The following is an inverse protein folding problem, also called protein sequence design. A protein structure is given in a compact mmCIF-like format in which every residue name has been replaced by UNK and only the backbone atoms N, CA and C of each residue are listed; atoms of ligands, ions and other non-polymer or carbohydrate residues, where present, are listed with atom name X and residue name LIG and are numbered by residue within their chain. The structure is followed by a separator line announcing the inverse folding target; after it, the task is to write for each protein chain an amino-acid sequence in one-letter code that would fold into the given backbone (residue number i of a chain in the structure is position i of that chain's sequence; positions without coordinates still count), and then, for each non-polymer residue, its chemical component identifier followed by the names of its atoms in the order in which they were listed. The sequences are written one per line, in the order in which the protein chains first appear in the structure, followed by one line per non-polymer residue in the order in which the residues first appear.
data_IF_495218463578
#
_entry.id   IF_495218463578
#
_cell.length_a   1.000
_cell.length_b   1.000
_cell.length_c   1.000
_cell.angle_alpha   90.00
_cell.angle_beta   90.00
_cell.angle_gamma   90.00
#
_symmetry.space_group_name_H-M   'P 1'
#
loop_
_entity.id
_entity.type
_entity.pdbx_description
1 polymer ?
#
# COMPACT_ATOMS: atom_id res chain seq x y z
N UNK A 1 -55.96 41.16 -44.32
CA UNK A 1 -56.13 40.25 -43.12
C UNK A 1 -56.47 38.84 -42.69
N UNK A 2 -55.66 37.93 -43.15
CA UNK A 2 -56.43 36.17 -42.75
C UNK A 2 -55.60 35.71 -41.96
N UNK A 3 -56.29 35.39 -41.11
CA UNK A 3 -55.88 34.79 -39.62
C UNK A 3 -55.52 32.98 -39.57
N UNK A 4 -54.06 33.04 -39.85
CA UNK A 4 -53.75 31.64 -39.80
C UNK A 4 -53.03 31.29 -38.66
N UNK A 5 -54.64 31.26 -37.79
CA UNK A 5 -53.94 30.17 -36.33
C UNK A 5 -55.36 29.08 -35.86
N UNK A 6 -54.56 28.41 -37.13
CA UNK A 6 -55.62 26.96 -37.34
C UNK A 6 -54.92 25.97 -37.51
N UNK A 7 -53.65 25.35 -36.57
CA UNK A 7 -52.92 24.40 -37.15
C UNK A 7 -52.11 23.85 -35.52
N UNK A 8 -52.15 22.83 -35.42
CA UNK A 8 -51.90 22.44 -34.10
C UNK A 8 -52.65 21.64 -33.01
N UNK A 9 -54.12 21.64 -33.11
CA UNK A 9 -54.92 21.10 -31.47
C UNK A 9 -55.26 20.05 -31.76
N UNK A 10 -54.39 19.07 -32.45
CA UNK A 10 -55.37 17.58 -32.73
C UNK A 10 -54.24 16.50 -31.88
N UNK A 11 -53.06 16.54 -31.24
CA UNK A 11 -52.14 15.66 -30.83
C UNK A 11 -52.42 15.95 -29.59
N UNK A 12 -52.66 14.38 -28.69
CA UNK A 12 -52.39 14.16 -27.21
C UNK A 12 -50.90 14.96 -26.74
N UNK A 13 -50.07 15.80 -25.83
CA UNK A 13 -49.24 15.86 -25.58
C UNK A 13 -48.83 14.75 -24.90
N UNK A 14 -48.25 13.83 -25.33
CA UNK A 14 -47.81 12.64 -24.19
C UNK A 14 -46.58 13.52 -23.40
N UNK A 15 -47.06 13.37 -21.89
CA UNK A 15 -46.27 13.95 -21.16
C UNK A 15 -44.55 13.58 -20.91
N UNK A 16 -43.81 14.46 -21.04
CA UNK A 16 -42.15 13.63 -21.31
C UNK A 16 -41.89 12.87 -20.62
N UNK A 17 -42.31 12.60 -19.29
CA UNK A 17 -41.57 11.42 -18.50
C UNK A 17 -42.30 10.03 -18.89
N UNK A 18 -43.42 9.75 -19.88
CA UNK A 18 -43.87 8.60 -20.51
C UNK A 18 -42.83 8.34 -21.95
N UNK A 19 -42.39 9.75 -22.35
CA UNK A 19 -41.77 9.61 -23.67
C UNK A 19 -40.17 8.78 -23.31
N UNK A 20 -39.48 9.83 -21.92
CA UNK A 20 -38.17 9.31 -21.36
C UNK A 20 -38.44 7.63 -21.02
N UNK A 21 -39.26 7.29 -20.24
CA UNK A 21 -39.23 5.99 -19.75
C UNK A 21 -39.50 5.10 -20.92
N UNK A 22 -39.87 4.78 -22.21
CA UNK A 22 -40.69 4.40 -23.12
C UNK A 22 -38.95 4.24 -24.35
N UNK A 23 -38.53 5.64 -24.14
CA UNK A 23 -36.88 5.30 -24.28
C UNK A 23 -35.57 4.91 -23.64
N UNK A 24 -35.98 4.83 -22.64
CA UNK A 24 -35.26 4.21 -21.73
C UNK A 24 -35.57 2.60 -21.70
N UNK A 25 -36.77 2.07 -21.65
CA UNK A 25 -37.17 0.87 -21.41
C UNK A 25 -36.90 0.12 -23.46
N UNK A 26 -36.56 1.17 -24.09
CA UNK A 26 -36.20 0.40 -25.33
C UNK A 26 -34.72 0.50 -25.49
N UNK A 27 -33.76 0.99 -25.03
CA UNK A 27 -32.50 1.11 -24.98
C UNK A 27 -31.93 -0.02 -24.09
N UNK A 28 -32.86 -0.50 -22.67
CA UNK A 28 -32.56 -1.32 -21.85
C UNK A 28 -32.91 -2.43 -22.47
N UNK A 29 -34.34 -2.81 -23.81
CA UNK A 29 -34.03 -3.71 -24.74
C UNK A 29 -33.24 -4.19 -25.57
N UNK A 30 -32.66 -2.83 -25.84
CA UNK A 30 -31.42 -2.59 -26.87
C UNK A 30 -29.88 -3.74 -26.26
N UNK A 31 -30.25 -3.24 -25.24
CA UNK A 31 -29.18 -3.50 -24.34
C UNK A 31 -28.89 -5.18 -23.99
N UNK A 32 -30.43 -5.48 -23.56
CA UNK A 32 -30.76 -6.82 -23.43
C UNK A 32 -30.22 -7.98 -24.73
N UNK A 33 -31.05 -7.20 -26.09
CA UNK A 33 -30.80 -7.59 -26.98
C UNK A 33 -29.42 -7.78 -27.86
N UNK A 34 -28.66 -6.75 -27.25
CA UNK A 34 -27.14 -6.91 -27.87
C UNK A 34 -26.12 -7.64 -26.64
N UNK A 35 -26.87 -7.99 -25.31
CA UNK A 35 -26.10 -8.92 -24.18
C UNK A 35 -25.96 -9.87 -24.41
N UNK A 36 -27.67 -10.48 -25.15
CA UNK A 36 -27.91 -11.66 -25.26
C UNK A 36 -27.51 -12.19 -26.58
N UNK A 37 -26.26 -13.13 -26.03
CA UNK A 37 -25.56 -13.85 -26.81
C UNK A 37 -26.74 -14.54 -27.74
N UNK A 38 -26.61 -15.04 -29.31
CA UNK A 38 -27.90 -16.04 -29.60
C UNK A 38 -27.49 -17.44 -28.86
N UNK A 39 -28.31 -18.07 -28.22
CA UNK A 39 -28.36 -19.45 -27.75
C UNK A 39 -27.05 -19.98 -28.70
N UNK A 40 -26.02 -20.12 -27.75
CA UNK A 40 -25.23 -21.48 -28.60
C UNK A 40 -25.43 -22.19 -29.28
N UNK A 41 -26.08 -22.71 -30.66
CA UNK A 41 -26.50 -23.77 -31.12
C UNK A 41 -25.94 -25.30 -30.39
N UNK A 42 -26.56 -25.89 -29.57
CA UNK A 42 -26.50 -27.19 -28.86
C UNK A 42 -26.23 -28.10 -29.98
N UNK A 43 -24.82 -27.58 -31.16
CA UNK A 43 -24.90 -28.70 -31.80
C UNK A 43 -24.77 -29.98 -32.13
N UNK A 44 -25.74 -30.16 -32.19
CA UNK A 44 -26.09 -32.35 -32.52
C UNK A 44 -24.46 -33.26 -32.62
N UNK A 45 -24.75 -33.57 -31.66
CA UNK A 45 -23.97 -34.95 -31.65
C UNK A 45 -23.24 -35.59 -32.90
N UNK A 46 -22.00 -35.14 -33.16
CA UNK A 46 -21.00 -36.19 -33.90
C UNK A 46 -21.40 -35.57 -35.40
N UNK A 47 -21.02 -34.79 -35.75
CA UNK A 47 -20.35 -35.20 -37.52
C UNK A 47 -18.96 -34.95 -37.24
N UNK A 48 -18.57 -35.45 -38.11
CA UNK A 48 -16.91 -36.04 -38.43
C UNK A 48 -16.22 -34.83 -38.82
N UNK A 49 -16.32 -33.45 -38.09
CA UNK A 49 -15.81 -32.41 -38.72
C UNK A 49 -13.86 -32.65 -38.72
N UNK A 50 -13.63 -32.75 -40.01
CA UNK A 50 -11.98 -32.93 -40.01
C UNK A 50 -11.84 -31.68 -40.54
N UNK A 51 -10.94 -30.95 -39.31
CA UNK A 51 -10.42 -29.73 -39.24
C UNK A 51 -9.38 -30.14 -40.47
N UNK A 52 -9.41 -28.38 -41.65
CA UNK A 52 -8.26 -28.67 -42.66
C UNK A 52 -7.11 -28.59 -41.80
N UNK A 53 -5.76 -29.04 -43.11
CA UNK A 53 -4.84 -28.92 -42.40
C UNK A 53 -4.02 -27.84 -41.72
N UNK A 54 -4.64 -26.79 -42.63
CA UNK A 54 -3.88 -25.28 -42.20
C UNK A 54 -4.43 -25.04 -41.10
N UNK A 55 -4.97 -25.49 -40.25
CA UNK A 55 -5.76 -25.48 -38.88
C UNK A 55 -4.66 -25.85 -37.86
N UNK A 56 -4.60 -27.06 -38.27
CA UNK A 56 -3.15 -27.61 -37.37
C UNK A 56 -1.93 -27.01 -37.64
N UNK A 57 -1.36 -26.29 -39.18
CA UNK A 57 -0.39 -25.52 -38.85
C UNK A 57 -0.48 -24.38 -38.14
N UNK A 58 -1.49 -23.51 -38.16
CA UNK A 58 -1.73 -22.46 -37.66
C UNK A 58 -2.03 -22.59 -36.21
N UNK A 59 -2.55 -23.43 -35.76
CA UNK A 59 -2.21 -23.68 -33.96
C UNK A 59 -0.95 -23.99 -33.78
N UNK A 60 -0.08 -24.85 -34.75
CA UNK A 60 1.08 -25.52 -34.44
C UNK A 60 2.21 -24.12 -34.38
N UNK A 61 2.24 -23.12 -35.13
CA UNK A 61 3.09 -21.95 -35.28
C UNK A 61 2.41 -20.55 -34.18
N UNK A 62 1.24 -20.93 -33.39
CA UNK A 62 0.85 -19.92 -32.56
C UNK A 62 1.44 -20.73 -31.25
N UNK A 63 1.50 -22.18 -30.33
CA UNK A 63 2.14 -22.46 -29.99
C UNK A 63 3.52 -22.12 -29.74
N UNK A 64 4.18 -22.47 -31.07
CA UNK A 64 5.39 -22.29 -30.86
C UNK A 64 6.11 -20.76 -30.92
N UNK A 65 4.83 -19.84 -31.32
CA UNK A 65 5.29 -18.40 -31.18
C UNK A 65 4.90 -17.98 -29.62
N UNK A 66 4.02 -18.52 -28.89
CA UNK A 66 4.13 -18.32 -27.78
C UNK A 66 4.78 -19.20 -26.81
N UNK A 67 4.97 -20.12 -27.30
CA UNK A 67 6.64 -21.12 -26.27
C UNK A 67 7.81 -19.86 -26.52
N UNK A 68 7.91 -19.44 -27.27
CA UNK A 68 9.41 -18.71 -28.35
C UNK A 68 9.44 -16.95 -27.19
N UNK A 69 7.89 -16.70 -27.05
CA UNK A 69 7.94 -15.45 -26.50
C UNK A 69 7.89 -15.45 -24.85
N UNK A 70 7.09 -16.86 -24.58
CA UNK A 70 7.21 -17.13 -23.09
C UNK A 70 8.86 -17.03 -22.57
N UNK A 71 9.26 -17.88 -23.41
CA UNK A 71 11.03 -17.92 -23.43
C UNK A 71 11.92 -16.73 -23.24
N UNK A 72 11.50 -15.58 -24.50
CA UNK A 72 11.78 -14.46 -24.49
C UNK A 72 11.46 -13.71 -23.56
N UNK A 73 10.63 -13.74 -22.64
CA UNK A 73 9.97 -13.12 -21.50
C UNK A 73 11.33 -13.34 -20.41
N UNK A 74 10.87 -14.56 -19.79
CA UNK A 74 11.95 -15.34 -18.90
C UNK A 74 13.12 -15.23 -19.24
N UNK A 75 13.89 -15.25 -20.47
CA UNK A 75 15.45 -14.93 -20.72
C UNK A 75 15.75 -13.47 -20.50
N UNK A 76 14.49 -12.42 -20.27
CA UNK A 76 14.89 -10.71 -20.71
C UNK A 76 14.32 -10.49 -19.12
N UNK A 77 13.97 -11.34 -18.75
CA UNK A 77 13.47 -10.81 -16.90
C UNK A 77 12.18 -10.13 -16.67
N UNK A 78 11.70 -9.92 -17.63
CA UNK A 78 10.62 -8.91 -17.41
C UNK A 78 9.13 -9.68 -16.80
N UNK A 79 9.37 -10.94 -16.74
CA UNK A 79 8.10 -11.60 -15.44
C UNK A 79 8.06 -10.75 -13.98
N UNK A 80 9.00 -10.19 -13.74
CA UNK A 80 9.21 -9.78 -12.56
C UNK A 80 8.28 -8.54 -12.10
N UNK A 81 7.67 -8.29 -13.41
CA UNK A 81 6.36 -6.74 -13.25
C UNK A 81 5.16 -7.83 -13.38
N UNK A 82 4.96 -8.57 -13.27
CA UNK A 82 3.64 -9.04 -13.59
C UNK A 82 3.41 -9.81 -12.36
N UNK A 83 4.08 -10.46 -11.50
CA UNK A 83 4.00 -11.34 -10.60
C UNK A 83 3.89 -10.30 -9.31
N UNK A 84 2.37 -10.40 -8.67
CA UNK A 84 2.08 -9.93 -7.78
C UNK A 84 2.81 -11.14 -6.62
N UNK A 85 3.48 -11.92 -6.92
CA UNK A 85 4.12 -12.66 -5.65
C UNK A 85 5.01 -12.21 -5.05
N UNK A 86 4.35 -12.32 -3.47
CA UNK A 86 5.62 -11.56 -2.84
C UNK A 86 6.35 -13.01 -2.26
N UNK A 87 7.72 -12.46 -2.92
CA UNK A 87 8.97 -13.41 -2.32
C UNK A 87 8.80 -13.66 -0.74
N UNK A 88 8.83 -15.10 -0.21
CA UNK A 88 8.94 -15.06 1.02
C UNK A 88 10.22 -15.48 1.55
N UNK A 89 11.17 -14.80 2.45
CA UNK A 89 12.64 -14.93 3.20
C UNK A 89 12.40 -16.00 4.04
N UNK A 90 13.60 -17.33 3.40
CA UNK A 90 13.65 -18.43 4.45
C UNK A 90 14.61 -18.10 4.99
N UNK A 91 14.37 -18.08 6.81
CA UNK A 91 16.01 -18.19 7.65
C UNK A 91 15.98 -19.36 8.14
N UNK A 92 17.37 -19.70 7.97
CA UNK A 92 17.13 -21.13 8.59
C UNK A 92 17.99 -20.34 9.91
N UNK A 93 17.67 -21.28 10.88
CA UNK A 93 18.39 -20.57 12.57
C UNK A 93 18.88 -21.93 12.91
N UNK A 94 20.42 -22.09 13.00
CA UNK A 94 20.84 -22.74 13.69
C UNK A 94 21.09 -23.04 14.85
N UNK A 95 20.65 -23.90 15.66
CA UNK A 95 20.71 -24.24 17.30
C UNK A 95 21.24 -25.50 17.23
N UNK A 96 22.11 -25.62 18.21
CA UNK A 96 23.09 -27.26 18.96
C UNK A 96 21.55 -28.40 18.31
N UNK A 97 22.14 -28.89 17.43
CA UNK A 97 21.65 -30.56 16.81
C UNK A 97 20.75 -29.91 16.02
N UNK A 98 19.42 -28.74 16.15
CA UNK A 98 18.22 -29.37 15.36
C UNK A 98 18.03 -27.76 14.41
N UNK A 99 17.96 -27.90 13.21
CA UNK A 99 17.66 -26.89 11.89
C UNK A 99 16.35 -26.89 12.38
N UNK A 100 15.95 -25.43 13.02
CA UNK A 100 14.62 -25.16 12.78
C UNK A 100 14.43 -24.16 11.41
N UNK A 101 13.55 -24.75 10.45
CA UNK A 101 12.83 -23.60 9.48
C UNK A 101 11.79 -22.85 9.65
N UNK A 102 12.33 -21.62 10.48
CA UNK A 102 11.20 -20.57 10.62
C UNK A 102 11.05 -19.67 9.38
N UNK A 103 9.56 -19.86 8.85
CA UNK A 103 9.01 -19.72 7.97
C UNK A 103 8.64 -17.95 8.76
N UNK A 104 9.46 -16.90 8.65
CA UNK A 104 9.07 -15.48 9.09
C UNK A 104 8.70 -14.58 7.81
N UNK A 105 7.58 -14.37 7.62
CA UNK A 105 7.26 -13.34 6.58
C UNK A 105 7.84 -11.97 7.11
N UNK A 106 8.97 -11.75 7.53
CA UNK A 106 9.72 -10.39 7.64
C UNK A 106 9.56 -9.88 5.86
N UNK A 107 8.83 -9.05 5.29
CA UNK A 107 8.55 -8.21 4.08
C UNK A 107 9.78 -6.99 4.58
N UNK A 108 10.31 -6.71 5.51
CA UNK A 108 11.53 -5.72 5.45
C UNK A 108 12.59 -6.93 5.58
N UNK A 109 13.24 -7.66 5.66
CA UNK A 109 14.43 -7.93 5.28
C UNK A 109 15.20 -7.99 4.37
N UNK A 110 16.11 -7.01 5.03
CA UNK A 110 17.60 -6.71 3.72
C UNK A 110 17.09 -5.21 3.72
N UNK A 111 16.07 -4.18 4.43
CA UNK A 111 15.77 -2.91 4.43
C UNK A 111 16.74 -2.34 5.15
N UNK A 112 17.30 -1.20 4.67
CA UNK A 112 17.86 -0.25 5.47
C UNK A 112 18.02 0.43 6.96
N UNK A 113 16.52 1.09 6.77
CA UNK A 113 15.88 1.35 7.87
C UNK A 113 14.55 0.71 7.66
N UNK A 114 13.78 0.89 8.66
CA UNK A 114 12.50 0.82 8.99
C UNK A 114 10.97 2.11 10.02
N UNK A 115 10.25 2.62 9.56
CA UNK A 115 9.48 2.88 10.30
C UNK A 115 8.97 2.23 11.24
N UNK A 116 8.79 3.43 12.61
CA UNK A 116 7.84 2.60 13.69
C UNK A 116 7.12 3.06 14.28
N UNK A 117 5.82 2.75 14.65
CA UNK A 117 4.25 3.75 14.54
C UNK A 117 4.01 2.69 16.12
N UNK A 118 4.07 3.51 17.10
CA UNK A 118 3.50 2.86 18.43
C UNK A 118 1.89 2.66 18.52
N UNK A 119 1.15 1.58 18.24
CA UNK A 119 -0.17 1.68 18.46
C UNK A 119 -1.03 1.20 19.57
N UNK A 120 -0.40 0.55 20.64
CA UNK A 120 -0.91 0.17 21.61
C UNK A 120 -0.07 0.95 23.51
N UNK A 121 -1.19 0.59 24.44
CA UNK A 121 -0.67 0.76 24.93
C UNK A 121 0.58 0.07 25.89
N UNK A 122 1.45 0.56 27.04
CA UNK A 122 2.10 -0.51 27.86
C UNK A 122 1.33 -0.95 29.33
N UNK A 123 0.58 -0.83 29.41
CA UNK A 123 -0.67 -0.66 30.57
C UNK A 123 -0.40 -2.44 30.72
N UNK A 124 0.16 -2.89 31.78
CA UNK A 124 0.37 -4.42 32.09
C UNK A 124 1.51 -5.20 31.25
N UNK A 125 2.33 -4.42 30.04
CA UNK A 125 4.02 -4.78 29.87
C UNK A 125 4.74 -5.52 30.87
N UNK A 126 5.10 -6.06 30.52
CA UNK A 126 6.74 -5.92 31.18
C UNK A 126 7.52 -5.13 31.05
N UNK A 127 8.15 -4.70 32.33
CA UNK A 127 9.07 -3.59 32.05
C UNK A 127 10.37 -3.89 31.22
N UNK A 128 10.84 -4.74 30.69
CA UNK A 128 11.39 -4.71 29.41
C UNK A 128 10.98 -4.22 28.45
N UNK A 129 9.94 -4.53 28.10
CA UNK A 129 8.91 -4.30 26.62
C UNK A 129 9.25 -2.26 26.63
N UNK A 130 8.90 -1.92 28.15
CA UNK A 130 8.49 -0.68 28.62
C UNK A 130 9.78 -0.10 28.04
N UNK A 131 10.97 -0.55 28.91
CA UNK A 131 12.69 0.24 28.37
C UNK A 131 12.79 0.30 26.97
N UNK A 132 12.06 -1.37 26.27
CA UNK A 132 12.35 -1.25 24.69
C UNK A 132 12.09 0.49 24.12
N UNK A 133 10.66 0.35 24.44
CA UNK A 133 9.82 1.30 23.79
C UNK A 133 10.34 2.80 24.28
N UNK A 134 11.11 3.23 25.51
CA UNK A 134 11.20 4.17 25.56
C UNK A 134 12.91 4.57 24.71
N UNK A 135 13.26 3.31 24.97
CA UNK A 135 14.77 3.12 24.73
C UNK A 135 14.53 4.02 22.85
N UNK A 136 13.73 3.32 21.81
CA UNK A 136 13.16 3.77 20.73
C UNK A 136 12.23 4.91 21.14
N UNK A 137 12.18 6.03 21.97
CA UNK A 137 11.59 7.42 21.87
C UNK A 137 10.15 7.19 21.59
N UNK A 138 9.72 5.73 21.89
CA UNK A 138 8.03 5.83 21.34
C UNK A 138 6.90 5.75 22.84
N UNK A 139 7.01 6.98 23.36
CA UNK A 139 6.38 6.84 24.71
C UNK A 139 4.99 7.33 24.64
N UNK A 140 4.38 7.53 23.67
CA UNK A 140 2.94 7.67 23.92
C UNK A 140 2.38 6.90 22.65
N UNK A 141 0.93 6.49 22.65
CA UNK A 141 0.11 5.66 21.83
C UNK A 141 0.40 7.12 20.24
N UNK A 142 0.45 6.48 19.14
CA UNK A 142 0.58 6.90 17.91
C UNK A 142 1.74 7.57 17.42
N UNK A 143 2.50 7.11 18.37
CA UNK A 143 4.34 7.98 17.71
C UNK A 143 4.89 7.20 17.05
N UNK A 144 5.71 7.73 16.02
CA UNK A 144 6.33 7.28 15.19
C UNK A 144 7.80 7.86 15.02
N UNK A 145 8.36 6.90 14.63
CA UNK A 145 10.11 7.55 14.55
C UNK A 145 10.97 6.59 13.68
N UNK A 146 11.66 7.11 12.97
CA UNK A 146 12.38 6.46 11.90
C UNK A 146 13.77 5.50 12.64
N UNK A 147 13.91 4.41 12.37
CA UNK A 147 15.21 3.55 12.91
C UNK A 147 16.27 3.10 11.84
N UNK A 148 17.35 2.97 11.92
CA UNK A 148 18.17 2.06 11.39
C UNK A 148 17.96 0.64 11.50
N UNK A 149 18.08 -0.20 10.85
CA UNK A 149 17.20 -1.23 10.83
C UNK A 149 19.18 -2.53 11.14
N UNK A 150 19.49 -2.36 12.15
CA UNK A 150 20.39 -3.27 12.06
C UNK A 150 19.60 -4.62 12.99
N UNK A 151 20.82 -5.67 13.21
CA UNK A 151 21.00 -6.90 14.15
C UNK A 151 19.75 -6.97 15.10
N UNK A 152 20.65 -5.81 16.02
CA UNK A 152 20.10 -5.25 17.42
C UNK A 152 18.87 -4.40 17.36
N UNK A 153 18.43 -3.58 16.27
CA UNK A 153 17.07 -3.05 16.38
C UNK A 153 16.16 -4.22 15.93
N UNK A 154 16.26 -5.15 15.17
CA UNK A 154 15.59 -6.55 14.87
C UNK A 154 15.16 -6.79 15.74
N UNK A 155 16.10 -7.33 17.14
CA UNK A 155 15.58 -8.04 18.28
C UNK A 155 14.71 -7.39 19.05
N UNK A 156 15.15 -6.08 19.15
CA UNK A 156 14.06 -5.60 20.09
C UNK A 156 13.10 -4.90 19.65
N UNK A 157 12.93 -5.35 18.27
CA UNK A 157 11.36 -4.85 17.57
C UNK A 157 10.83 -6.64 17.49
N UNK A 158 11.82 -7.38 17.63
CA UNK A 158 10.46 -8.85 17.57
C UNK A 158 10.22 -8.72 19.45
N UNK A 159 10.98 -7.97 19.96
CA UNK A 159 10.22 -8.00 21.34
C UNK A 159 9.20 -7.16 21.57
N UNK A 160 9.01 -5.97 21.02
CA UNK A 160 7.74 -5.29 20.98
C UNK A 160 6.97 -5.15 19.89
N UNK A 161 7.09 -6.44 19.51
CA UNK A 161 5.91 -7.05 18.34
C UNK A 161 4.45 -6.84 18.16
N UNK A 162 4.26 -6.68 19.32
CA UNK A 162 2.87 -7.09 19.71
C UNK A 162 2.38 -5.23 19.87
N UNK A 163 3.53 -4.43 20.16
CA UNK A 163 3.16 -2.81 20.56
C UNK A 163 3.07 -1.99 19.23
N UNK A 164 3.90 -1.99 18.24
CA UNK A 164 4.34 -1.76 17.39
C UNK A 164 3.93 -2.38 15.68
N UNK A 165 3.74 -1.39 15.22
CA UNK A 165 4.06 -1.18 13.54
C UNK A 165 4.95 -0.40 13.22
N UNK A 166 5.73 -1.74 11.94
CA UNK A 166 6.86 -1.00 11.38
C UNK A 166 6.80 -1.64 9.89
N UNK A 167 7.54 -0.75 8.81
CA UNK A 167 8.17 -1.55 7.76
C UNK A 167 8.71 -0.60 6.91
N UNK A 168 9.29 -0.65 5.51
CA UNK A 168 9.92 0.17 4.88
C UNK A 168 8.75 1.40 4.12
N UNK A 169 8.82 2.38 4.30
CA UNK A 169 7.99 3.50 3.95
C UNK A 169 8.70 3.90 3.05
N UNK A 170 7.88 4.70 1.49
CA UNK A 170 8.15 5.14 0.21
C UNK A 170 8.91 6.48 0.63
N UNK A 171 9.48 7.05 -0.23
CA UNK A 171 10.00 8.30 -0.46
C UNK A 171 9.21 9.55 -0.20
N UNK A 172 7.86 9.75 -1.27
CA UNK A 172 6.87 10.24 -1.04
C UNK A 172 6.51 10.01 0.50
N UNK A 173 6.18 9.17 0.84
CA UNK A 173 5.45 9.06 2.65
C UNK A 173 6.52 9.74 3.54
N UNK A 174 7.82 9.69 3.57
CA UNK A 174 8.71 10.18 4.61
C UNK A 174 8.66 11.58 4.15
N UNK A 175 8.39 11.96 3.24
CA UNK A 175 8.39 13.55 2.66
C UNK A 175 7.02 13.92 3.25
N UNK A 176 5.91 13.33 3.09
CA UNK A 176 4.61 14.06 3.36
C UNK A 176 4.79 14.15 5.17
N UNK A 177 5.41 13.06 5.98
CA UNK A 177 5.45 12.89 7.28
C UNK A 177 6.09 13.84 7.66
N UNK A 178 7.14 14.20 7.07
CA UNK A 178 8.07 15.50 7.67
C UNK A 178 7.26 17.06 6.90
N UNK A 179 6.55 16.84 6.34
CA UNK A 179 6.46 18.10 5.91
C UNK A 179 4.85 18.48 6.84
N UNK A 180 4.26 17.57 6.94
CA UNK A 180 2.88 17.91 7.52
C UNK A 180 2.89 17.44 9.01
N UNK A 181 3.94 16.71 9.66
CA UNK A 181 3.92 16.50 11.07
C UNK A 181 5.46 16.44 11.47
N UNK A 182 6.46 17.26 10.93
CA UNK A 182 7.71 17.36 11.41
C UNK A 182 7.82 18.23 12.07
N UNK A 183 8.59 18.14 13.20
CA UNK A 183 8.90 19.14 14.33
C UNK A 183 10.39 18.46 14.65
N UNK A 184 11.27 19.96 14.66
CA UNK A 184 12.34 19.81 15.35
C UNK A 184 12.54 19.89 16.89
N UNK A 185 13.49 19.26 17.33
CA UNK A 185 13.94 19.25 18.65
C UNK A 185 15.03 20.17 18.34
N UNK A 186 14.61 21.30 18.83
CA UNK A 186 15.80 22.88 19.20
C UNK A 186 15.83 23.32 21.19
N UNK A 187 17.01 22.93 21.59
CA UNK A 187 16.83 23.55 23.09
C UNK A 187 16.00 22.66 23.70
N UNK A 188 15.43 21.32 23.36
CA UNK A 188 14.48 20.42 23.92
C UNK A 188 13.30 20.99 23.87
N UNK A 189 12.58 21.90 23.03
CA UNK A 189 11.96 22.36 22.83
C UNK A 189 11.16 21.97 21.32
N UNK A 190 9.48 21.62 20.99
CA UNK A 190 9.37 21.35 20.08
C UNK A 190 9.18 22.50 19.07
N UNK A 191 9.86 22.78 17.87
CA UNK A 191 9.22 23.72 16.80
C UNK A 191 8.85 22.94 15.74
N UNK A 192 8.14 23.67 15.23
CA UNK A 192 7.69 22.91 13.71
C UNK A 192 8.57 23.42 12.64
N UNK A 193 8.71 22.44 11.72
CA UNK A 193 10.13 22.45 10.07
C UNK A 193 9.16 23.81 9.30
N UNK A 194 8.81 24.80 9.46
CA UNK A 194 8.15 25.32 8.90
C UNK A 194 9.18 26.47 7.84
N UNK A 195 10.04 26.64 8.40
CA UNK A 195 11.30 27.63 7.60
C UNK A 195 12.39 26.63 7.37
N UNK A 196 13.37 26.55 6.21
CA UNK A 196 14.60 25.74 6.16
C UNK A 196 15.60 26.47 6.83
N UNK A 197 15.31 27.72 7.48
CA UNK A 197 16.24 28.10 8.60
C UNK A 197 16.65 27.74 9.51
N UNK A 198 15.65 26.90 10.10
CA UNK A 198 15.81 26.26 11.49
C UNK A 198 16.51 24.86 11.02
N UNK A 199 16.45 24.28 9.81
CA UNK A 199 17.01 23.09 9.50
C UNK A 199 18.69 23.49 9.74
N UNK A 200 18.72 24.60 8.35
CA UNK A 200 20.54 24.45 8.12
C UNK A 200 20.94 25.33 9.24
N UNK A 201 20.04 25.71 10.00
CA UNK A 201 20.98 26.66 11.48
C UNK A 201 21.71 25.39 12.75
N UNK A 202 20.80 24.10 12.75
CA UNK A 202 20.82 23.17 13.59
C UNK A 202 21.50 21.64 12.59
N UNK A 203 21.51 21.82 11.17
CA UNK A 203 22.37 20.30 10.72
C UNK A 203 22.97 20.80 9.78
N UNK A 204 23.31 22.42 9.06
CA UNK A 204 24.16 22.66 8.40
C UNK A 204 25.65 22.31 8.55
N UNK A 205 26.01 21.87 9.56
CA UNK A 205 27.36 21.15 10.01
C UNK A 205 27.44 19.91 8.87
N UNK A 206 26.26 19.31 8.74
CA UNK A 206 26.09 17.80 8.47
C UNK A 206 25.87 18.19 6.69
N UNK A 207 25.98 19.66 5.83
CA UNK A 207 25.72 19.72 4.59
C UNK A 207 23.99 19.60 4.62
N UNK A 208 23.11 19.31 5.35
CA UNK A 208 21.96 19.32 5.37
C UNK A 208 21.12 20.88 5.82
N UNK A 209 20.54 21.59 4.28
CA UNK A 209 20.23 22.82 4.73
C UNK A 209 18.95 22.82 4.08
N UNK A 210 18.18 21.89 3.61
CA UNK A 210 16.53 21.99 3.67
C UNK A 210 16.22 20.42 4.12
N UNK A 211 14.50 20.93 4.30
CA UNK A 211 14.06 19.56 4.49
C UNK A 211 13.64 18.10 3.22
N UNK A 212 14.19 18.79 2.24
CA UNK A 212 14.51 17.37 1.27
C UNK A 212 15.74 17.17 1.14
N UNK A 213 16.80 17.59 1.47
CA UNK A 213 18.03 17.09 2.32
C UNK A 213 17.88 15.82 2.89
N UNK A 214 17.06 16.14 4.50
CA UNK A 214 16.63 15.37 5.27
C UNK A 214 16.03 14.12 4.70
N UNK A 215 14.90 14.12 3.96
CA UNK A 215 14.19 13.42 3.45
C UNK A 215 15.24 12.71 2.63
N UNK A 216 16.15 12.88 2.19
CA UNK A 216 17.21 11.96 1.02
C UNK A 216 17.87 11.03 2.29
N UNK A 217 18.65 11.95 2.96
CA UNK A 217 19.50 11.65 4.03
C UNK A 217 18.93 10.59 5.25
N UNK A 218 17.53 10.63 5.21
CA UNK A 218 16.54 9.24 5.83
C UNK A 218 16.83 8.28 5.00
N UNK A 219 15.85 7.91 3.82
CA UNK A 219 16.03 7.37 3.15
C UNK A 219 16.89 6.52 2.22
N UNK A 220 18.56 7.07 2.35
CA UNK A 220 19.48 6.19 1.58
C UNK A 220 20.59 6.09 3.06
N UNK A 221 19.78 6.07 4.14
CA UNK A 221 20.64 5.93 5.14
C UNK A 221 22.19 6.32 5.25
N UNK A 222 22.25 7.73 5.42
CA UNK A 222 23.49 8.24 4.83
C UNK A 222 24.02 8.06 6.42
N UNK A 223 25.18 9.06 6.40
CA UNK A 223 26.48 9.17 7.35
C UNK A 223 25.71 9.68 8.75
N UNK A 224 24.75 10.98 8.51
CA UNK A 224 24.23 11.90 9.69
C UNK A 224 22.88 11.42 9.47
N UNK A 225 22.85 9.86 9.11
CA UNK A 225 20.68 9.31 9.77
C UNK A 225 20.69 9.63 10.85
N UNK A 226 21.47 9.40 12.25
CA UNK A 226 21.61 9.78 13.42
C UNK A 226 20.95 10.96 14.01
N UNK A 227 21.56 11.64 13.33
CA UNK A 227 21.63 13.38 13.89
C UNK A 227 20.58 13.61 13.21
N UNK A 228 19.92 13.40 12.18
CA UNK A 228 18.52 14.12 11.96
C UNK A 228 17.36 12.98 11.93
N UNK A 229 17.48 12.02 12.69
CA UNK A 229 16.55 11.23 13.91
C UNK A 229 16.53 11.63 15.08
N UNK A 230 17.60 12.06 15.69
CA UNK A 230 17.73 12.73 16.78
C UNK A 230 17.26 14.39 16.69
N UNK A 231 17.28 14.70 15.93
CA UNK A 231 16.73 16.26 15.85
C UNK A 231 14.83 16.14 15.63
N UNK A 232 14.53 15.32 14.57
CA UNK A 232 13.34 15.36 14.32
C UNK A 232 13.01 14.29 15.72
N UNK A 233 11.53 15.26 16.60
CA UNK A 233 10.87 14.70 17.38
C UNK A 233 10.05 13.89 16.94
N UNK A 234 9.81 12.65 17.78
CA UNK A 234 8.78 11.71 17.28
C UNK A 234 7.00 12.33 17.15
N UNK A 235 6.88 11.66 15.65
CA UNK A 235 6.15 11.85 14.60
C UNK A 235 4.59 11.62 15.34
N UNK A 236 3.75 12.83 16.03
CA UNK A 236 2.13 12.58 16.36
C UNK A 236 1.85 12.06 15.23
N UNK A 237 1.43 10.61 15.41
CA UNK A 237 -0.09 10.56 14.30
C UNK A 237 -1.27 10.16 14.97
N UNK A 238 -2.33 10.75 13.79
CA UNK A 238 -3.66 10.43 13.71
C UNK A 238 -3.72 8.82 14.17
N UNK A 239 -5.13 8.38 15.07
CA UNK A 239 -5.73 6.92 14.87
C UNK A 239 -6.17 7.07 13.61
N UNK A 240 -6.38 5.64 13.00
CA UNK A 240 -7.28 5.28 12.02
C UNK A 240 -8.68 4.63 12.40
N UNK A 241 -8.37 4.49 13.80
CA UNK A 241 -10.08 3.44 14.59
C UNK A 241 -10.50 4.54 15.31
N UNK A 242 -11.83 4.53 14.80
CA UNK A 242 -12.81 5.52 16.21
C UNK A 242 -13.04 4.54 17.40
N UNK A 243 -13.38 4.54 18.50
CA UNK A 243 -13.20 4.02 19.84
C UNK A 243 -14.39 3.27 19.99
N UNK A 244 -15.21 3.25 18.81
CA UNK A 244 -16.59 2.26 18.42
C UNK A 244 -16.16 1.56 17.47
N UNK A 245 -15.12 1.25 16.61
CA UNK A 245 -14.31 0.31 16.33
C UNK A 245 -13.72 -0.33 17.14
N UNK A 246 -12.23 0.15 17.98
CA UNK A 246 -12.21 -0.42 18.66
C UNK A 246 -12.44 -1.28 19.60
N UNK A 247 -13.81 -1.18 20.22
CA UNK A 247 -14.62 -1.61 21.32
C UNK A 247 -15.52 -2.93 20.68
N UNK A 248 -15.96 -2.21 19.39
CA UNK A 248 -17.51 -3.04 19.35
C UNK A 248 -16.65 -4.27 17.57
N UNK A 249 -15.60 -3.94 17.23
CA UNK A 249 -14.93 -5.02 16.26
C UNK A 249 -13.78 -5.49 17.42
N UNK A 250 -14.58 -6.54 17.73
CA UNK A 250 -13.44 -8.08 18.79
C UNK A 250 -12.19 -8.13 17.43
N UNK A 251 -11.33 -7.79 18.26
CA UNK A 251 -9.57 -7.60 16.91
C UNK A 251 -9.40 -9.17 16.79
N UNK A 252 -10.59 -9.79 15.80
CA UNK A 252 -10.52 -10.64 15.45
C UNK A 252 -9.67 -11.00 14.52
N UNK A 253 -8.48 -11.98 14.80
CA UNK A 253 -7.56 -12.43 14.14
C UNK A 253 -6.54 -11.93 12.97
N UNK A 254 -6.80 -10.59 12.80
CA UNK A 254 -5.58 -9.87 11.49
C UNK A 254 -4.46 -9.16 12.74
N UNK A 255 -3.23 -9.52 12.87
CA UNK A 255 -2.37 -9.00 12.80
C UNK A 255 -2.24 -7.81 12.42
N UNK A 256 -2.69 -6.55 13.13
CA UNK A 256 -2.26 -5.52 13.25
C UNK A 256 -1.53 -4.83 13.26
N UNK A 257 -0.41 -5.46 14.40
CA UNK A 257 1.06 -5.33 14.58
C UNK A 257 2.04 -6.21 14.14
N UNK A 258 3.33 -5.34 14.04
CA UNK A 258 4.34 -6.15 13.67
C UNK A 258 4.82 -5.60 12.37
N UNK A 259 6.00 -6.21 11.43
CA UNK A 259 6.42 -5.99 10.12
C UNK A 259 5.25 -6.15 9.18
N UNK A 260 4.97 -4.70 8.74
CA UNK A 260 4.13 -4.61 7.55
C UNK A 260 5.00 -4.55 6.22
N UNK A 261 6.12 -4.63 6.17
CA UNK A 261 7.12 -4.30 5.07
C UNK A 261 6.31 -3.43 4.08
N UNK A 262 6.18 -3.04 2.57
CA UNK A 262 5.80 -2.19 2.19
C UNK A 262 4.52 -1.67 2.32
N UNK A 263 3.90 -2.54 2.77
CA UNK A 263 2.10 -2.42 3.30
C UNK A 263 1.79 -1.48 4.45
N UNK A 264 3.24 -0.92 4.99
CA UNK A 264 3.19 0.10 5.88
C UNK A 264 2.89 1.55 5.37
N UNK A 265 3.28 1.83 3.79
CA UNK A 265 2.98 2.71 3.04
C UNK A 265 1.40 3.32 3.17
N UNK A 266 0.24 1.89 2.68
CA UNK A 266 -1.21 2.00 3.00
C UNK A 266 -1.42 2.73 4.36
N UNK A 267 -1.26 1.86 5.15
CA UNK A 267 -1.14 2.41 6.56
C UNK A 267 -0.94 3.77 7.03
N UNK A 268 0.30 4.34 6.47
CA UNK A 268 0.87 5.81 6.87
C UNK A 268 0.18 6.92 5.85
N UNK A 269 -0.56 6.63 5.06
CA UNK A 269 -1.30 7.27 4.05
C UNK A 269 -2.70 7.82 4.72
N UNK A 270 -3.39 6.67 5.47
CA UNK A 270 -5.00 6.87 6.15
C UNK A 270 -4.13 7.76 7.36
N UNK A 271 -2.68 7.54 7.78
CA UNK A 271 -2.88 7.85 9.62
C UNK A 271 -2.33 9.68 9.06
N UNK A 272 -2.18 10.21 7.97
CA UNK A 272 -1.06 11.24 7.72
C UNK A 272 -2.54 12.24 7.72
#
# INVERSE_FOLDING_TARGET
MVNVNSKKSGLMLIPESILKKRHDLDDLARKRAASEQPPKKAGDSKSFYVRKPETFLARGRARRNNSTRYRRVAKKGMQKRASNKKEVAEKVIEGNGDSLTVKYQSNSVGAPFVFVVRIRDDLGAPRVVKTVLDQMRLKKEHEGVFLRYDEATRKKLHLVENFVVYGKPSKDIIKDLIERQGHGCVDNERIPLSDNTVVEQHLGEHNIICVEDMVHEIYAVGGSFDVVNQFLWPFCLMDTKTEFERRTLKLHDGKDYGDRGDAINDYLKNVL
#
